data_IF_085626344470
#
_entry.id   IF_085626344470
#
_cell.length_a   1.000
_cell.length_b   1.000
_cell.length_c   1.000
_cell.angle_alpha   90.00
_cell.angle_beta   90.00
_cell.angle_gamma   90.00
#
_symmetry.space_group_name_H-M   'P 1'
#
loop_
_entity.id
_entity.type
_entity.pdbx_description
1 polymer ?
#
# COMPACT_ATOMS: atom_id res chain seq x y z
N UNK A 1 12.99 4.28 15.44
CA UNK A 1 12.10 4.67 14.73
C UNK A 1 12.38 4.19 13.14
N UNK A 2 12.50 3.69 12.30
CA UNK A 2 12.70 3.72 11.00
C UNK A 2 12.51 5.18 10.05
N UNK A 3 13.16 5.59 9.66
CA UNK A 3 13.07 6.73 8.92
C UNK A 3 12.38 6.84 7.67
N UNK A 4 11.18 6.96 7.74
CA UNK A 4 10.04 6.95 6.64
C UNK A 4 10.17 7.57 5.25
N UNK A 5 11.41 8.60 4.78
CA UNK A 5 11.61 9.36 3.92
C UNK A 5 13.01 8.38 3.77
N UNK A 6 13.86 7.84 4.66
CA UNK A 6 14.69 6.81 3.97
C UNK A 6 13.99 5.63 3.13
N UNK A 7 13.20 5.00 4.07
CA UNK A 7 11.92 4.30 3.52
C UNK A 7 11.70 4.29 2.13
N UNK A 8 10.97 5.37 1.69
CA UNK A 8 10.05 5.64 0.19
C UNK A 8 11.25 6.16 -0.41
N UNK A 9 12.46 6.67 -0.36
CA UNK A 9 13.74 6.80 -1.07
C UNK A 9 14.23 5.83 -1.91
N UNK A 10 14.14 4.39 -1.03
CA UNK A 10 14.30 3.41 -0.67
C UNK A 10 14.19 2.08 -2.21
N UNK A 11 12.50 3.02 -1.77
CA UNK A 11 10.90 2.18 -2.43
C UNK A 11 11.37 2.64 -3.98
N UNK A 12 11.19 3.62 -3.97
CA UNK A 12 11.42 4.42 -5.24
C UNK A 12 12.45 3.87 -5.98
N UNK A 13 13.87 4.18 -5.45
CA UNK A 13 15.16 3.72 -6.40
C UNK A 13 15.02 2.14 -6.87
N UNK A 14 14.68 1.43 -6.07
CA UNK A 14 14.32 -0.19 -6.23
C UNK A 14 13.39 -0.30 -7.52
N UNK A 15 12.45 0.29 -6.97
CA UNK A 15 11.18 0.54 -8.43
C UNK A 15 11.23 0.87 -9.41
N UNK A 16 12.30 1.99 -9.82
CA UNK A 16 12.79 3.08 -11.23
C UNK A 16 14.01 1.58 -11.61
N UNK A 17 14.33 1.74 -10.70
CA UNK A 17 15.77 0.23 -10.94
C UNK A 17 14.98 -0.82 -11.87
N UNK A 18 14.27 -1.77 -11.15
CA UNK A 18 13.48 -3.46 -11.74
C UNK A 18 13.24 -2.70 -12.75
N UNK A 19 11.89 -1.72 -13.14
CA UNK A 19 11.20 -1.39 -14.15
C UNK A 19 11.97 -1.43 -15.60
N UNK A 20 13.01 -0.41 -15.17
CA UNK A 20 14.16 0.17 -16.38
C UNK A 20 15.01 -1.27 -16.88
N UNK A 21 15.25 -1.99 -16.02
CA UNK A 21 16.26 -3.39 -16.10
C UNK A 21 15.56 -4.75 -16.80
N UNK A 22 14.13 -4.65 -16.21
CA UNK A 22 13.37 -5.54 -17.07
C UNK A 22 12.63 -5.14 -18.25
N UNK A 23 12.92 -3.59 -18.43
CA UNK A 23 11.77 -3.07 -19.61
C UNK A 23 10.13 -3.14 -19.32
N UNK A 24 9.84 -3.13 -18.11
CA UNK A 24 8.92 -3.68 -17.89
C UNK A 24 7.70 -2.10 -18.24
N UNK A 25 6.56 -2.61 -18.63
CA UNK A 25 5.38 -1.85 -19.25
C UNK A 25 4.18 -1.83 -18.04
N UNK A 26 4.34 -0.75 -17.04
CA UNK A 26 3.10 -0.83 -16.28
C UNK A 26 2.35 -0.59 -16.55
N UNK A 27 0.89 -0.69 -16.43
CA UNK A 27 0.01 -0.65 -16.77
C UNK A 27 -1.64 -1.07 -16.04
N UNK A 28 -1.48 -1.75 -15.08
CA UNK A 28 -2.38 -2.22 -14.13
C UNK A 28 -1.97 -2.46 -12.26
N UNK A 29 -2.40 -1.97 -11.17
CA UNK A 29 -1.79 -1.66 -10.29
C UNK A 29 -2.77 -2.76 -9.25
N UNK A 30 -2.66 -3.59 -8.79
CA UNK A 30 -3.66 -4.16 -7.82
C UNK A 30 -3.22 -3.54 -6.00
N UNK A 31 -4.13 -2.93 -5.54
CA UNK A 31 -4.31 -2.52 -4.09
C UNK A 31 -5.22 -3.43 -3.73
N UNK A 32 -4.42 -3.44 -2.18
CA UNK A 32 -4.94 -4.53 -1.10
C UNK A 32 -4.58 -4.48 0.39
N UNK A 33 -5.78 -4.29 0.93
CA UNK A 33 -5.37 -4.31 2.56
C UNK A 33 -5.39 -5.24 3.59
N UNK A 34 -4.34 -6.06 4.51
CA UNK A 34 -4.69 -7.30 4.84
C UNK A 34 -4.02 -6.48 6.43
N UNK A 35 -5.19 -7.44 7.54
CA UNK A 35 -4.77 -7.26 9.07
C UNK A 35 -3.95 -8.06 9.18
N UNK A 36 -3.01 -8.18 10.34
CA UNK A 36 -2.00 -9.17 10.74
C UNK A 36 -2.18 -8.70 12.58
N UNK A 37 -3.51 -9.92 13.41
CA UNK A 37 -3.46 -10.12 14.63
C UNK A 37 -2.11 -10.37 15.22
N UNK A 38 -1.68 -9.55 16.55
CA UNK A 38 -0.75 -10.76 17.37
C UNK A 38 -0.37 -9.94 18.90
N UNK A 39 0.26 -10.80 19.55
CA UNK A 39 0.17 -10.53 20.88
C UNK A 39 1.03 -9.79 21.17
N UNK A 40 0.92 -8.15 21.81
CA UNK A 40 1.96 -7.54 21.97
C UNK A 40 1.12 -6.40 22.72
N UNK A 41 2.30 -5.26 22.86
CA UNK A 41 1.52 -4.29 24.22
C UNK A 41 1.07 -2.68 23.12
N UNK A 42 -0.39 -2.51 23.43
CA UNK A 42 -0.64 -1.16 22.38
C UNK A 42 0.16 0.10 23.24
N UNK A 43 0.25 1.50 22.70
CA UNK A 43 0.42 2.48 22.91
C UNK A 43 -0.45 3.16 22.04
N UNK A 44 -0.56 4.57 22.73
CA UNK A 44 -0.97 5.77 21.80
C UNK A 44 -0.49 5.78 20.42
N UNK A 45 0.90 6.25 20.35
CA UNK A 45 1.36 6.39 19.24
C UNK A 45 1.69 5.21 18.21
N UNK A 46 1.25 3.51 19.16
CA UNK A 46 1.64 2.51 18.55
C UNK A 46 1.22 2.11 17.23
N UNK A 47 1.80 0.98 16.07
CA UNK A 47 0.81 0.41 15.14
C UNK A 47 -0.04 -0.80 15.60
N UNK A 48 0.18 -1.15 16.58
CA UNK A 48 -0.42 -2.29 17.13
C UNK A 48 -1.62 -1.55 18.22
N UNK A 49 -3.06 -1.52 17.32
CA UNK A 49 -4.36 -1.51 17.62
C UNK A 49 -5.46 -2.53 17.98
N UNK A 50 -6.24 -2.19 18.52
CA UNK A 50 -7.73 -2.71 18.51
C UNK A 50 -8.69 -2.51 17.64
N UNK A 51 -9.36 -3.11 16.56
CA UNK A 51 -10.16 -2.70 16.00
C UNK A 51 -11.31 -3.93 15.60
N UNK A 52 -11.52 -3.45 14.30
CA UNK A 52 -12.69 -4.54 13.43
C UNK A 52 -11.50 -5.81 13.62
N UNK A 53 -11.81 -6.96 13.99
CA UNK A 53 -11.13 -8.32 13.63
C UNK A 53 -11.87 -9.03 12.18
N UNK A 54 -10.65 -8.69 11.29
CA UNK A 54 -11.41 -10.10 9.77
C UNK A 54 -10.77 -11.29 10.33
N UNK A 55 -9.86 -11.60 11.47
CA UNK A 55 -9.77 -12.74 11.73
C UNK A 55 -10.36 -13.29 12.98
N UNK A 56 -11.67 -13.32 13.35
CA UNK A 56 -11.99 -13.57 14.78
C UNK A 56 -11.66 -13.54 15.94
N UNK A 57 -10.50 -12.49 16.17
CA UNK A 57 -9.66 -12.04 17.24
C UNK A 57 -9.94 -10.59 17.77
N UNK A 58 -11.33 -10.59 18.27
CA UNK A 58 -11.41 -8.98 18.97
C UNK A 58 -10.31 -9.00 20.22
N UNK A 59 -9.58 -10.03 20.75
CA UNK A 59 -9.03 -10.10 22.09
C UNK A 59 -7.53 -9.62 21.99
N UNK A 60 -7.45 -9.72 20.54
CA UNK A 60 -6.02 -9.11 20.05
C UNK A 60 -5.50 -7.39 19.34
N UNK A 61 -4.70 -6.87 19.33
CA UNK A 61 -4.53 -5.70 18.47
C UNK A 61 -3.50 -6.21 17.47
N UNK A 62 -4.18 -5.15 16.42
CA UNK A 62 -3.31 -5.85 15.39
C UNK A 62 -3.08 -4.40 14.16
N UNK A 63 -2.13 -4.72 13.23
CA UNK A 63 -1.65 -3.88 12.42
C UNK A 63 -2.06 -3.98 11.12
N UNK A 64 -1.79 -3.18 10.48
CA UNK A 64 -2.12 -2.97 8.85
C UNK A 64 -1.08 -2.69 7.74
N UNK A 65 -1.48 -3.60 6.66
CA UNK A 65 -0.33 -3.58 5.91
C UNK A 65 -1.56 -3.46 4.63
N UNK A 66 -1.50 -1.81 3.92
CA UNK A 66 -1.49 -1.78 2.64
C UNK A 66 -0.59 -1.92 1.45
N UNK A 67 -0.74 -3.07 0.67
CA UNK A 67 0.24 -3.04 -0.50
C UNK A 67 -0.43 -2.78 -1.84
N UNK A 68 0.65 -2.39 -2.71
CA UNK A 68 0.42 -1.97 -4.00
C UNK A 68 1.40 -2.87 -5.08
N UNK A 69 0.27 -3.82 -5.64
CA UNK A 69 1.26 -4.70 -6.40
C UNK A 69 0.93 -4.36 -8.06
N UNK A 70 2.23 -4.50 -8.83
CA UNK A 70 1.85 -4.15 -10.33
C UNK A 70 1.42 -6.20 -11.31
N UNK A 71 0.23 -5.63 -11.88
CA UNK A 71 -0.34 -6.88 -12.09
C UNK A 71 0.40 -7.01 -13.87
N UNK A 72 0.25 -8.21 -14.55
CA UNK A 72 0.07 -9.80 -13.69
C UNK A 72 1.42 -9.98 -12.74
N UNK A 73 2.62 -9.48 -12.45
CA UNK A 73 3.81 -10.04 -11.42
C UNK A 73 3.73 -10.36 -10.62
N UNK A 74 2.84 -9.28 -9.78
CA UNK A 74 2.18 -9.43 -8.16
C UNK A 74 3.86 -8.57 -7.72
N UNK A 75 4.37 -7.67 -8.30
CA UNK A 75 5.47 -7.52 -7.83
C UNK A 75 5.43 -6.03 -7.41
N UNK A 76 5.61 -6.44 -5.60
CA UNK A 76 5.32 -4.80 -4.55
C UNK A 76 6.13 -3.68 -5.41
N UNK A 77 5.11 -2.40 -5.23
CA UNK A 77 5.51 -1.08 -5.64
C UNK A 77 5.55 -0.06 -4.67
N UNK A 78 4.34 -0.47 -3.71
CA UNK A 78 4.24 0.43 -2.49
C UNK A 78 3.70 -0.34 -1.18
N UNK A 79 4.71 -0.42 -0.27
CA UNK A 79 3.96 -0.42 1.15
C UNK A 79 3.61 0.29 1.86
N UNK A 80 2.61 0.48 2.57
CA UNK A 80 2.32 1.31 3.63
C UNK A 80 2.19 0.30 4.93
N UNK A 81 2.99 0.55 5.99
CA UNK A 81 2.27 0.00 7.49
C UNK A 81 2.09 0.64 8.51
N UNK A 82 0.31 0.66 8.53
CA UNK A 82 -0.51 1.43 9.18
C UNK A 82 -0.85 0.65 10.37
N UNK A 83 -1.42 1.31 11.53
CA UNK A 83 -2.19 0.92 12.91
C UNK A 83 -3.28 0.56 12.61
N UNK A 84 -3.63 -0.79 13.18
CA UNK A 84 -4.81 -1.73 12.84
C UNK A 84 -6.20 -1.40 12.67
N UNK A 85 -6.22 -0.55 13.36
CA UNK A 85 -7.51 0.06 13.70
C UNK A 85 -8.39 0.66 12.67
N UNK A 86 -7.32 1.28 11.93
CA UNK A 86 -7.60 2.14 10.53
C UNK A 86 -8.39 1.80 9.74
N UNK A 87 -9.42 2.36 9.02
CA UNK A 87 -10.17 1.98 8.05
C UNK A 87 -9.40 1.34 6.62
N UNK A 88 -10.20 0.97 5.92
CA UNK A 88 -9.42 0.72 4.27
C UNK A 88 -9.50 1.79 3.71
N UNK A 89 -10.82 2.44 3.09
CA UNK A 89 -11.03 3.29 2.48
C UNK A 89 -10.15 5.06 2.64
N UNK A 90 -9.66 5.63 3.13
CA UNK A 90 -8.92 6.59 3.31
C UNK A 90 -7.32 6.38 3.38
N UNK A 91 -6.77 4.54 2.86
CA UNK A 91 -5.35 4.59 2.64
C UNK A 91 -5.36 4.28 1.20
N UNK A 92 -6.46 3.96 0.04
CA UNK A 92 -6.44 3.65 -0.97
C UNK A 92 -5.94 5.51 -1.58
N UNK A 93 -6.43 6.40 -1.60
CA UNK A 93 -5.75 7.89 -2.36
C UNK A 93 -4.06 8.17 -1.78
N UNK A 94 -3.81 7.53 -0.92
CA UNK A 94 -2.43 7.77 -0.37
C UNK A 94 -1.39 6.78 -1.18
N UNK A 95 -2.01 5.27 -1.04
CA UNK A 95 -1.29 3.97 -1.54
C UNK A 95 -0.85 4.30 -2.87
N UNK A 96 -1.53 4.76 -3.87
CA UNK A 96 -2.10 5.36 -5.49
C UNK A 96 -1.09 6.48 -5.70
N UNK A 97 -1.11 7.67 -4.90
CA UNK A 97 0.16 8.81 -4.92
C UNK A 97 1.46 7.95 -4.51
N UNK A 98 1.78 7.35 -3.95
CA UNK A 98 2.97 6.58 -3.18
C UNK A 98 3.46 6.07 -4.70
N UNK A 99 2.66 5.06 -5.04
CA UNK A 99 2.82 4.50 -6.51
C UNK A 99 3.25 5.13 -7.94
N UNK A 100 2.53 6.43 -8.33
CA UNK A 100 2.63 7.20 -8.84
C UNK A 100 4.17 8.06 -8.85
N UNK A 101 4.43 8.44 -7.81
CA UNK A 101 5.70 8.88 -6.89
C UNK A 101 6.72 7.68 -7.29
N UNK A 102 6.62 6.70 -6.63
CA UNK A 102 7.63 5.49 -6.90
C UNK A 102 7.97 5.29 -8.69
N UNK A 103 6.65 4.74 -9.56
CA UNK A 103 6.74 4.45 -11.01
C UNK A 103 7.30 5.61 -11.95
N UNK A 104 7.26 6.94 -11.15
CA UNK A 104 7.63 7.85 -12.21
C UNK A 104 6.79 8.69 -13.39
N UNK A 105 5.21 7.30 -13.38
CA UNK A 105 4.48 7.53 -14.36
C UNK A 105 2.86 7.53 -13.94
N UNK A 106 2.27 8.36 -14.37
CA UNK A 106 0.69 8.33 -14.39
C UNK A 106 -0.01 7.40 -15.33
N UNK A 107 -1.11 7.64 -15.78
CA UNK A 107 -2.42 6.10 -16.67
C UNK A 107 -2.67 5.29 -16.47
N UNK A 108 -1.97 4.91 -14.94
CA UNK A 108 -1.98 3.42 -14.17
C UNK A 108 -3.56 3.00 -14.04
N UNK A 109 -3.73 1.88 -14.49
CA UNK A 109 -4.96 0.97 -13.77
C UNK A 109 -5.16 0.93 -12.21
N UNK A 110 -6.11 1.23 -11.63
CA UNK A 110 -5.83 0.53 -10.19
C UNK A 110 -7.36 -0.24 -9.63
N UNK A 111 -6.58 -1.47 -9.28
CA UNK A 111 -7.88 -2.51 -8.88
C UNK A 111 -7.80 -2.68 -7.55
N UNK A 112 -8.90 -2.77 -6.98
CA UNK A 112 -9.06 -2.64 -5.21
C UNK A 112 -10.15 -3.31 -4.80
N UNK A 113 -10.55 -3.61 -3.81
CA UNK A 113 -12.06 -4.37 -3.34
C UNK A 113 -13.16 -3.86 -3.70
N UNK A 114 -14.23 -4.13 -3.67
CA UNK A 114 -15.71 -4.06 -4.03
C UNK A 114 -16.38 -2.39 -3.64
N UNK A 115 -15.32 -2.00 -2.36
CA UNK A 115 -15.14 -0.52 -2.11
C UNK A 115 -14.55 0.42 -2.91
N UNK A 116 -13.94 -0.17 -4.02
CA UNK A 116 -13.00 0.48 -4.48
C UNK A 116 -12.64 0.77 -6.12
N UNK A 117 -13.82 1.59 -6.72
CA UNK A 117 -13.79 1.91 -8.17
C UNK A 117 -13.20 3.14 -8.73
N UNK A 118 -12.00 3.01 -8.67
CA UNK A 118 -11.21 3.99 -9.29
C UNK A 118 -10.64 4.26 -10.85
N UNK A 119 -10.65 5.06 -11.52
CA UNK A 119 -10.92 4.99 -12.71
C UNK A 119 -10.01 6.20 -13.17
N UNK A 120 -8.87 5.91 -14.53
CA UNK A 120 -8.62 6.29 -14.84
C UNK A 120 -8.66 8.32 -15.29
N UNK A 121 -7.41 8.53 -14.80
CA UNK A 121 -7.02 9.83 -15.08
C UNK A 121 -5.76 10.13 -16.29
N UNK A 122 -6.12 10.60 -17.49
CA UNK A 122 -5.31 10.45 -18.80
C UNK A 122 -4.86 12.11 -18.49
N UNK A 123 -3.44 12.33 -18.44
CA UNK A 123 -2.76 13.15 -19.08
C UNK A 123 -3.36 13.97 -19.54
N UNK A 124 -3.83 15.42 -18.84
CA UNK A 124 -3.52 17.00 -19.68
C UNK A 124 -1.78 17.18 -19.50
N UNK A 125 -1.11 17.26 -21.18
CA UNK A 125 -0.19 17.82 -21.11
C UNK A 125 -0.16 19.58 -20.79
#
# INVERSE_FOLDING_TARGET
>A
MSDDQAWRNFETGLNQRTIRVYDLKPSCVRVDGTTVSRYGTVSEDGLLQFGHSKDHRPDLPQLKVMQSVLDPLGLPVATQVVSGEKADDPLYVPAIAQVRQGLGQGGLLYVGDSNTICQLESHKL
#
